data_IF_247211342786
#
_entry.id   IF_247211342786
#
_cell.length_a   1.000
_cell.length_b   1.000
_cell.length_c   1.000
_cell.angle_alpha   90.00
_cell.angle_beta   90.00
_cell.angle_gamma   90.00
#
_symmetry.space_group_name_H-M   'P 1'
#
loop_
_entity.id
_entity.type
_entity.pdbx_description
1 polymer ?
#
# COMPACT_ATOMS: atom_id res chain seq x y z
N UNK A 1 20.82 -19.94 -24.85
CA UNK A 1 20.75 -19.21 -23.57
C UNK A 1 19.29 -19.07 -22.90
N UNK A 2 19.12 -19.35 -21.71
CA UNK A 2 17.37 -19.19 -21.52
C UNK A 2 18.17 -18.03 -20.45
N UNK A 3 17.98 -16.81 -20.69
CA UNK A 3 18.00 -15.77 -19.93
C UNK A 3 17.47 -15.98 -18.51
N UNK A 4 18.35 -16.14 -17.43
CA UNK A 4 17.67 -16.20 -16.31
C UNK A 4 16.80 -15.41 -16.08
N UNK A 5 15.75 -15.26 -15.64
CA UNK A 5 14.89 -14.22 -15.08
C UNK A 5 15.54 -13.81 -13.80
N UNK A 6 15.90 -12.47 -13.97
CA UNK A 6 16.64 -12.21 -12.82
C UNK A 6 15.59 -11.84 -11.91
N UNK A 7 15.80 -12.10 -10.80
CA UNK A 7 14.41 -12.14 -9.74
C UNK A 7 15.16 -10.32 -9.12
N UNK A 8 14.09 -9.42 -8.55
CA UNK A 8 13.71 -8.31 -7.93
C UNK A 8 14.78 -7.79 -7.02
N UNK A 9 15.35 -6.93 -6.94
CA UNK A 9 16.34 -6.72 -6.18
C UNK A 9 15.77 -6.75 -4.83
N UNK A 10 16.31 -6.31 -3.15
CA UNK A 10 15.71 -6.41 -2.24
C UNK A 10 15.32 -5.07 -2.35
N UNK A 11 15.78 -3.80 -2.58
CA UNK A 11 14.93 -2.57 -2.87
C UNK A 11 13.22 -2.94 -3.42
N UNK A 12 13.57 -3.31 -4.80
CA UNK A 12 12.42 -3.21 -5.39
C UNK A 12 11.01 -4.26 -4.39
N UNK A 13 11.66 -5.24 -3.83
CA UNK A 13 11.08 -6.25 -2.97
C UNK A 13 9.80 -5.70 -1.56
N UNK A 14 11.11 -4.88 -0.97
CA UNK A 14 10.34 -4.47 0.01
C UNK A 14 9.82 -3.15 0.04
N UNK A 15 9.73 -2.42 -1.29
CA UNK A 15 8.85 -1.47 -2.04
C UNK A 15 7.61 -1.38 -2.41
N UNK A 16 7.16 -2.63 -2.49
CA UNK A 16 6.04 -3.27 -2.74
C UNK A 16 4.99 -2.78 -1.66
N UNK A 17 5.04 -2.79 0.10
CA UNK A 17 4.43 -2.31 0.54
C UNK A 17 3.96 -1.20 -0.09
N UNK A 18 4.81 0.09 -0.01
CA UNK A 18 4.64 1.16 -0.16
C UNK A 18 4.06 1.67 -1.02
N UNK A 19 3.84 0.81 -2.08
CA UNK A 19 3.05 0.44 -3.56
C UNK A 19 1.69 0.50 -2.96
N UNK A 20 1.74 -0.79 -2.25
CA UNK A 20 0.08 -1.37 -1.99
C UNK A 20 -0.52 -0.02 -1.06
N UNK A 21 0.07 0.00 0.08
CA UNK A 21 -0.43 1.36 0.43
C UNK A 21 -0.86 2.10 0.07
N UNK A 22 0.01 2.59 -1.16
CA UNK A 22 -0.73 3.96 -1.86
C UNK A 22 -2.16 3.87 -2.79
N UNK A 23 -1.79 2.41 -3.30
CA UNK A 23 -3.05 2.21 -4.16
C UNK A 23 -4.43 1.90 -2.80
N UNK A 24 -3.89 1.44 -1.97
CA UNK A 24 -5.46 1.73 -0.95
C UNK A 24 -5.62 2.76 -0.61
N UNK A 25 -4.56 3.73 -0.28
CA UNK A 25 -5.38 5.08 -0.20
C UNK A 25 -5.98 5.82 -1.40
N UNK A 26 -5.42 5.40 -2.47
CA UNK A 26 -6.02 6.45 -3.68
C UNK A 26 -8.05 5.76 -3.63
N UNK A 27 -7.49 4.60 -3.70
CA UNK A 27 -9.05 4.18 -3.75
C UNK A 27 -10.03 4.10 -2.41
N UNK A 28 -9.60 4.36 -1.23
CA UNK A 28 -10.17 5.25 -0.18
C UNK A 28 -10.25 6.47 -0.59
N UNK A 29 -9.98 7.60 -1.16
CA UNK A 29 -9.93 8.65 -1.83
C UNK A 29 -10.94 8.12 -2.63
N UNK A 30 -11.22 7.75 -3.44
CA UNK A 30 -11.96 7.34 -4.46
C UNK A 30 -13.32 6.51 -4.09
N UNK A 31 -13.41 5.81 -3.02
CA UNK A 31 -14.64 5.42 -2.38
C UNK A 31 -15.48 6.59 -1.84
N UNK A 32 -14.40 7.46 -1.23
CA UNK A 32 -15.11 8.53 -0.32
C UNK A 32 -16.10 9.68 -1.09
N UNK A 33 -15.25 10.08 -2.86
CA UNK A 33 -15.89 10.58 -3.61
C UNK A 33 -17.15 9.99 -4.18
N UNK A 34 -17.17 8.58 -4.36
CA UNK A 34 -18.41 8.13 -4.30
C UNK A 34 -19.35 8.10 -3.99
N UNK A 35 -19.21 8.12 -2.02
CA UNK A 35 -19.97 8.18 -1.45
C UNK A 35 -20.32 9.35 -1.34
N UNK A 36 -20.04 10.83 -1.59
CA UNK A 36 -19.94 12.25 -1.79
C UNK A 36 -21.04 12.21 -2.35
N UNK A 37 -20.91 11.55 -3.96
CA UNK A 37 -21.44 11.57 -5.06
C UNK A 37 -23.04 11.14 -5.00
N UNK A 38 -23.08 10.06 -4.00
CA UNK A 38 -24.09 9.10 -4.36
C UNK A 38 -24.75 9.83 -3.35
N UNK A 39 -24.84 11.20 -2.24
CA UNK A 39 -25.23 11.42 -1.37
C UNK A 39 -25.43 13.06 -2.23
N UNK A 40 -24.40 13.77 -2.90
CA UNK A 40 -24.78 14.96 -3.34
C UNK A 40 -25.84 14.90 -4.29
N UNK A 41 -26.50 13.98 -5.22
CA UNK A 41 -27.25 13.87 -5.77
C UNK A 41 -28.70 14.19 -5.17
N UNK A 42 -29.08 14.16 -3.97
CA UNK A 42 -30.34 14.53 -3.08
C UNK A 42 -30.24 15.81 -3.39
N UNK A 43 -29.16 16.75 -3.60
CA UNK A 43 -29.95 17.78 -3.81
C UNK A 43 -31.48 17.95 -4.24
N UNK A 44 -32.66 18.44 -4.11
CA UNK A 44 -33.86 18.65 -4.13
C UNK A 44 -34.56 19.79 -4.69
N UNK A 45 -34.38 19.85 -6.38
CA UNK A 45 -35.05 20.54 -6.94
C UNK A 45 -36.36 20.80 -7.24
N UNK A 46 -37.19 21.58 -5.78
CA UNK A 46 -38.82 21.80 -5.97
C UNK A 46 -38.67 22.06 -6.97
N UNK A 47 -38.21 22.58 -8.36
CA UNK A 47 -38.78 23.53 -9.31
C UNK A 47 -39.19 22.74 -10.65
N UNK A 48 -39.08 21.09 -10.96
CA UNK A 48 -38.95 19.72 -11.09
C UNK A 48 -40.54 19.32 -10.66
N UNK A 49 -41.22 19.07 -11.91
CA UNK A 49 -42.70 18.55 -11.78
C UNK A 49 -41.83 17.18 -11.28
N UNK A 50 -42.53 16.18 -10.43
CA UNK A 50 -42.05 14.62 -10.64
C UNK A 50 -42.74 14.04 -11.55
N UNK A 51 -41.87 14.02 -12.03
CA UNK A 51 -42.03 12.90 -13.48
C UNK A 51 -40.92 11.48 -12.98
N UNK A 52 -41.90 10.20 -12.95
CA UNK A 52 -41.34 9.40 -12.67
C UNK A 52 -40.11 9.27 -11.40
N UNK A 53 -40.43 8.29 -10.29
CA UNK A 53 -39.78 7.59 -9.23
C UNK A 53 -39.16 6.33 -9.57
N UNK A 54 -39.37 5.96 -11.00
CA UNK A 54 -38.61 4.24 -10.76
C UNK A 54 -36.98 5.33 -11.39
N UNK A 55 -36.75 6.02 -12.49
CA UNK A 55 -35.33 6.36 -12.87
C UNK A 55 -34.14 6.59 -11.62
N UNK A 56 -35.18 7.23 -10.33
CA UNK A 56 -33.90 7.85 -9.41
C UNK A 56 -34.03 6.64 -8.61
N UNK A 57 -34.67 5.76 -8.30
CA UNK A 57 -34.44 4.46 -7.56
C UNK A 57 -33.49 3.29 -8.16
N UNK A 58 -33.68 3.48 -9.56
CA UNK A 58 -32.68 2.88 -9.81
C UNK A 58 -31.09 3.08 -10.05
N UNK A 59 -31.10 4.13 -10.54
CA UNK A 59 -29.44 5.32 -10.06
C UNK A 59 -29.29 5.09 -8.44
N UNK A 60 -29.89 5.09 -7.65
CA UNK A 60 -29.69 5.17 -6.57
C UNK A 60 -28.79 3.85 -6.33
N UNK A 61 -29.60 2.47 -6.39
CA UNK A 61 -29.39 1.15 -6.36
C UNK A 61 -28.41 0.68 -6.77
N UNK A 62 -28.05 1.38 -8.21
CA UNK A 62 -26.46 1.04 -9.41
C UNK A 62 -25.46 1.81 -8.80
N UNK A 63 -25.56 2.96 -8.18
CA UNK A 63 -24.66 3.44 -7.19
C UNK A 63 -24.24 3.57 -5.55
N UNK A 64 -24.97 2.79 -5.12
CA UNK A 64 -25.11 1.70 -3.92
C UNK A 64 -24.57 0.68 -4.05
N UNK A 65 -24.55 -0.15 -4.83
CA UNK A 65 -23.88 -1.34 -5.74
C UNK A 65 -22.54 -1.14 -6.11
N UNK A 66 -22.44 -0.38 -6.83
CA UNK A 66 -20.72 0.41 -7.12
C UNK A 66 -20.04 0.29 -6.14
N UNK A 67 -20.39 1.00 -4.99
CA UNK A 67 -19.57 1.72 -4.02
C UNK A 67 -19.10 0.36 -3.17
N UNK A 68 -20.61 -0.21 -2.49
CA UNK A 68 -20.38 -1.69 -2.14
C UNK A 68 -18.96 -2.88 -3.01
N UNK A 69 -19.33 -2.73 -4.19
CA UNK A 69 -18.16 -3.60 -4.62
C UNK A 69 -16.85 -2.87 -5.08
N UNK A 70 -16.79 -1.82 -4.78
CA UNK A 70 -15.51 -1.17 -4.38
C UNK A 70 -15.18 -1.43 -2.64
N UNK A 71 -15.75 -1.28 -2.16
CA UNK A 71 -15.61 -1.43 -0.78
C UNK A 71 -15.17 -2.57 -0.53
N UNK A 72 -15.80 -3.97 -0.67
CA UNK A 72 -15.37 -5.34 -0.97
C UNK A 72 -13.53 -5.35 -1.66
N UNK A 73 -13.47 -4.71 -2.62
CA UNK A 73 -12.12 -4.47 -3.48
C UNK A 73 -11.20 -4.01 -2.77
N UNK A 74 -11.33 -2.85 -1.92
CA UNK A 74 -10.50 -2.61 -0.86
C UNK A 74 -10.12 -3.24 0.11
N UNK A 75 -11.63 -4.00 0.50
CA UNK A 75 -11.19 -4.90 1.75
C UNK A 75 -10.05 -6.32 1.61
N UNK A 76 -10.25 -6.76 0.45
CA UNK A 76 -9.39 -7.75 -0.24
C UNK A 76 -8.28 -7.04 -0.53
N UNK A 77 -7.73 -5.55 -0.98
CA UNK A 77 -6.23 -5.24 -0.83
C UNK A 77 -5.94 -4.82 0.21
N UNK A 78 -6.40 -4.50 1.40
CA UNK A 78 -6.00 -4.52 2.63
C UNK A 78 -5.81 -5.72 3.54
N UNK A 79 -6.39 -6.68 3.25
CA UNK A 79 -6.07 -8.06 3.43
C UNK A 79 -4.56 -8.59 3.34
N UNK A 80 -4.66 -8.40 1.51
CA UNK A 80 -3.07 -8.46 0.71
C UNK A 80 -2.28 -7.71 1.30
N UNK A 81 -2.09 -6.20 1.55
CA UNK A 81 -1.34 -5.47 2.60
C UNK A 81 -1.30 -6.08 3.65
N UNK A 82 -1.73 -6.73 4.44
CA UNK A 82 -1.61 -7.49 5.80
C UNK A 82 -0.91 -8.79 5.83
N UNK A 83 -1.19 -9.39 5.10
CA UNK A 83 -0.48 -10.60 4.40
C UNK A 83 0.91 -10.43 4.45
N UNK A 84 1.41 -9.41 3.23
CA UNK A 84 2.56 -8.82 2.49
C UNK A 84 3.39 -8.22 3.94
N UNK A 85 2.89 -7.64 4.53
CA UNK A 85 3.27 -6.99 5.60
C UNK A 85 3.78 -7.84 6.38
N UNK A 86 3.42 -8.64 7.12
CA UNK A 86 3.81 -10.09 8.17
C UNK A 86 4.74 -10.42 7.84
N UNK A 87 4.22 -10.94 6.27
CA UNK A 87 5.83 -11.79 6.16
C UNK A 87 7.02 -10.88 5.27
N UNK A 88 6.75 -9.46 5.36
CA UNK A 88 7.90 -8.99 4.87
C UNK A 88 8.56 -8.58 6.46
N UNK A 89 8.01 -8.34 7.78
CA UNK A 89 8.32 -8.11 8.68
C UNK A 89 9.40 -9.83 9.22
N UNK A 90 8.56 -10.61 9.08
CA UNK A 90 9.04 -11.76 9.61
C UNK A 90 11.09 -11.99 8.66
N UNK A 91 10.88 -11.94 7.26
CA UNK A 91 11.91 -11.64 6.28
C UNK A 91 13.13 -10.72 6.89
N UNK A 92 12.68 -9.27 7.31
CA UNK A 92 13.34 -8.37 7.84
C UNK A 92 14.50 -9.22 8.83
N UNK A 93 13.49 -9.77 9.88
CA UNK A 93 13.89 -10.51 11.04
C UNK A 93 14.70 -11.54 11.25
N UNK A 94 15.14 -12.28 9.96
CA UNK A 94 15.78 -12.98 9.98
C UNK A 94 17.21 -12.72 9.89
N UNK A 95 17.54 -11.54 9.55
CA UNK A 95 18.69 -10.69 9.03
C UNK A 95 19.56 -10.92 10.60
N UNK A 96 19.02 -11.01 11.41
CA UNK A 96 19.49 -10.68 13.13
C UNK A 96 20.29 -9.70 13.72
N UNK A 97 21.16 -8.94 12.65
CA UNK A 97 21.63 -7.58 12.77
C UNK A 97 20.77 -6.45 13.06
N UNK A 98 20.52 -6.16 14.96
CA UNK A 98 19.58 -5.08 14.76
C UNK A 98 19.26 -3.81 14.38
N UNK A 99 20.70 -3.26 13.50
CA UNK A 99 21.12 -1.91 12.69
C UNK A 99 19.93 -2.16 11.49
N UNK A 100 20.64 -3.66 10.89
CA UNK A 100 19.75 -4.11 9.43
C UNK A 100 18.30 -3.90 10.04
N UNK A 101 17.88 -4.22 10.41
CA UNK A 101 16.61 -5.03 10.94
C UNK A 101 15.88 -3.52 11.00
N UNK A 102 16.39 -2.58 11.97
CA UNK A 102 15.95 -1.48 12.40
C UNK A 102 15.78 -0.51 11.08
N UNK A 103 16.96 0.09 10.21
CA UNK A 103 16.69 0.38 8.99
C UNK A 103 15.59 0.16 7.92
N UNK A 104 15.70 -1.18 7.87
CA UNK A 104 15.00 -1.42 6.74
C UNK A 104 13.14 -1.64 7.48
N UNK A 105 13.23 -1.85 8.54
CA UNK A 105 11.80 -1.38 9.42
C UNK A 105 11.26 -0.29 9.37
N UNK A 106 12.32 0.75 9.18
CA UNK A 106 11.91 2.45 9.59
C UNK A 106 11.66 3.02 8.02
N UNK A 107 12.34 2.57 7.20
CA UNK A 107 11.99 3.04 5.78
C UNK A 107 11.02 1.95 5.01
N UNK A 108 11.10 1.17 4.91
CA UNK A 108 10.39 -0.12 4.45
C UNK A 108 8.71 -0.34 4.70
N UNK A 109 9.03 -0.49 6.12
CA UNK A 109 7.53 -0.93 6.57
C UNK A 109 6.85 0.31 7.66
N UNK A 110 7.61 1.17 7.86
CA UNK A 110 7.11 2.34 8.38
C UNK A 110 7.27 3.48 7.45
N UNK A 111 7.60 3.65 6.57
CA UNK A 111 7.79 4.79 4.80
C UNK A 111 8.12 5.89 6.05
N UNK A 112 9.10 5.32 6.48
CA UNK A 112 10.51 6.73 6.56
C UNK A 112 11.06 7.03 6.02
N UNK A 113 11.59 8.48 5.71
CA UNK A 113 12.74 8.90 4.87
C UNK A 113 14.25 8.51 6.02
N UNK A 114 15.28 8.34 5.08
CA UNK A 114 16.59 8.40 5.54
C UNK A 114 16.60 9.29 6.47
N UNK A 115 16.45 10.21 6.20
CA UNK A 115 16.59 11.70 7.12
C UNK A 115 16.00 11.47 8.76
N UNK A 116 14.61 11.04 8.54
CA UNK A 116 14.35 10.47 9.64
C UNK A 116 14.46 9.14 10.83
N UNK A 117 14.91 8.71 9.45
CA UNK A 117 15.89 7.11 10.31
C UNK A 117 16.89 7.65 10.96
N UNK A 118 18.07 8.17 10.12
CA UNK A 118 18.72 8.80 11.19
C UNK A 118 18.60 9.50 12.29
N UNK A 119 17.98 10.26 12.41
CA UNK A 119 17.27 11.19 13.44
C UNK A 119 16.73 10.09 15.12
N UNK A 120 16.13 8.78 14.24
CA UNK A 120 15.33 8.23 15.41
C UNK A 120 16.68 7.16 16.02
N UNK A 121 17.37 6.64 15.08
CA UNK A 121 18.55 5.71 15.32
C UNK A 121 19.55 6.70 15.68
N UNK A 122 19.84 7.83 16.24
CA UNK A 122 20.64 8.56 16.53
C UNK A 122 22.24 8.44 15.87
N UNK A 123 22.04 8.61 14.44
CA UNK A 123 23.35 8.07 13.69
C UNK A 123 23.18 9.17 12.81
N UNK A 124 24.72 9.56 12.44
CA UNK A 124 24.57 10.48 11.05
C UNK A 124 24.15 9.71 9.84
N UNK A 125 23.32 10.87 9.05
CA UNK A 125 22.36 10.56 7.55
C UNK A 125 23.67 9.50 6.82
N UNK A 126 25.17 9.63 6.49
CA UNK A 126 25.93 9.25 5.99
C UNK A 126 26.03 7.50 6.45
N UNK A 127 25.73 7.77 7.49
CA UNK A 127 26.35 6.33 8.47
C UNK A 127 24.94 5.66 8.32
N UNK A 128 23.68 5.84 8.57
CA UNK A 128 22.47 5.50 7.49
C UNK A 128 22.31 4.76 6.14
N UNK A 129 22.59 5.69 5.23
CA UNK A 129 22.67 5.59 3.61
C UNK A 129 23.91 3.91 3.89
N UNK A 130 24.90 3.85 4.48
CA UNK A 130 25.67 3.21 4.18
C UNK A 130 25.04 1.63 4.95
N UNK A 131 24.37 2.38 6.02
CA UNK A 131 23.87 0.70 6.80
C UNK A 131 22.62 0.03 5.59
N UNK A 132 21.93 1.38 5.22
CA UNK A 132 20.99 0.73 4.37
C UNK A 132 21.22 -0.05 3.32
N UNK A 133 22.28 0.48 2.52
CA UNK A 133 23.06 -0.31 1.70
C UNK A 133 23.21 -1.48 1.74
N UNK A 134 24.08 -1.65 3.41
CA UNK A 134 24.48 -2.98 3.55
C UNK A 134 23.35 -4.36 4.18
N UNK A 135 22.22 -3.53 4.34
CA UNK A 135 21.33 -4.17 5.33
C UNK A 135 20.45 -4.98 3.69
N UNK A 136 20.14 -4.31 2.58
CA UNK A 136 19.78 -4.68 1.06
C UNK A 136 20.65 -5.60 0.53
N UNK A 137 21.88 -5.39 0.81
CA UNK A 137 22.82 -6.22 0.40
C UNK A 137 22.50 -7.81 1.05
N UNK A 138 22.67 -7.74 2.36
CA UNK A 138 22.15 -8.77 3.60
C UNK A 138 21.07 -9.69 3.29
N UNK A 139 20.03 -8.28 2.69
CA UNK A 139 18.48 -9.38 2.54
C UNK A 139 18.88 -10.14 1.17
N UNK A 140 19.45 -9.67 0.22
CA UNK A 140 19.36 -10.19 -0.58
C UNK A 140 20.47 -11.82 -0.60
N UNK A 141 21.38 -11.73 0.18
CA UNK A 141 21.77 -13.16 0.25
C UNK A 141 20.93 -13.99 0.66
N UNK A 142 19.86 -13.51 2.26
CA UNK A 142 19.21 -14.67 2.43
C UNK A 142 18.32 -14.85 1.75
N UNK A 143 17.29 -13.81 0.85
CA UNK A 143 16.50 -14.24 0.11
C UNK A 143 17.04 -14.19 -1.66
N UNK A 144 17.09 -15.10 -2.14
CA UNK A 144 17.39 -15.12 -3.10
C UNK A 144 15.85 -15.42 -4.14
N UNK A 145 16.31 -15.27 -5.37
CA UNK A 145 14.87 -14.86 -6.35
C UNK A 145 13.43 -14.19 -5.55
N UNK A 146 13.82 -13.60 -5.45
CA UNK A 146 12.85 -12.14 -4.62
C UNK A 146 11.21 -12.42 -5.90
N UNK A 147 10.17 -12.03 -5.67
CA UNK A 147 9.62 -12.21 -6.74
C UNK A 147 8.43 -11.27 -5.90
N UNK A 148 7.55 -10.75 -6.54
CA UNK A 148 6.40 -10.22 -5.85
C UNK A 148 5.88 -10.85 -5.05
N UNK A 149 4.74 -10.47 -3.60
CA UNK A 149 4.12 -10.96 -3.67
C UNK A 149 2.43 -11.15 -3.84
N UNK A 150 1.85 -11.87 -4.02
CA UNK A 150 0.83 -11.77 -5.21
C UNK A 150 -0.45 -12.49 -4.60
#
# INVERSE_FOLDING_TARGET
MSEKKKGLSAREYLKQLEVLYMQINEDLIELSDLKDSAMSTGGIDYSRERVQTSAVGDRLCSDVARYTDFDEHINTEVDRFVDAKRQIIREIRELRDKNYIQVLTKIYVQFKTVKTASQEMRKSYNHVVNLHSKALKEFEKKHPNLHYLT
#
